data_IF_237984709849
#
_entry.id   IF_237984709849
#
_cell.length_a   1.000
_cell.length_b   1.000
_cell.length_c   1.000
_cell.angle_alpha   90.00
_cell.angle_beta   90.00
_cell.angle_gamma   90.00
#
_symmetry.space_group_name_H-M   'P 1'
#
loop_
_entity.id
_entity.type
_entity.pdbx_description
1 polymer ?
#
# COMPACT_ATOMS: atom_id res chain seq x y z
N UNK A 1 -4.97 -23.92 -13.31
CA UNK A 1 -6.01 -23.10 -12.27
C UNK A 1 -6.15 -22.60 -10.59
N UNK A 2 -4.84 -23.61 -10.06
CA UNK A 2 -4.45 -23.39 -8.84
C UNK A 2 -3.56 -21.81 -8.82
N UNK A 3 -2.82 -21.65 -10.16
CA UNK A 3 -1.40 -20.73 -10.00
C UNK A 3 -2.93 -19.06 -10.44
N UNK A 4 -3.73 -19.09 -11.33
CA UNK A 4 -4.37 -18.28 -11.39
C UNK A 4 -5.75 -17.39 -10.30
N UNK A 5 -5.82 -18.60 -9.37
CA UNK A 5 -6.86 -18.58 -8.29
C UNK A 5 -5.44 -17.62 -6.79
N UNK A 6 -4.57 -18.25 -6.80
CA UNK A 6 -3.26 -17.29 -5.81
C UNK A 6 -3.65 -15.83 -6.12
N UNK A 7 -3.24 -15.69 -7.68
CA UNK A 7 -3.29 -14.30 -8.36
C UNK A 7 -4.12 -13.34 -7.78
N UNK A 8 -5.29 -13.71 -7.73
CA UNK A 8 -6.69 -13.30 -8.01
C UNK A 8 -6.49 -12.68 -6.28
N UNK A 9 -6.25 -13.71 -5.10
CA UNK A 9 -6.20 -13.76 -4.09
C UNK A 9 -6.06 -12.13 -3.35
N UNK A 10 -4.31 -12.08 -3.76
CA UNK A 10 -4.25 -10.74 -3.17
C UNK A 10 -4.63 -9.22 -3.62
N UNK A 11 -5.90 -8.90 -4.39
CA UNK A 11 -6.66 -8.54 -5.06
C UNK A 11 -7.75 -8.25 -4.13
N UNK A 12 -8.23 -9.60 -3.80
CA UNK A 12 -9.44 -9.86 -3.20
C UNK A 12 -9.44 -9.57 -1.66
N UNK A 13 -8.91 -9.60 -0.65
CA UNK A 13 -8.68 -9.79 0.53
C UNK A 13 -8.73 -8.18 1.45
N UNK A 14 -9.30 -7.70 0.88
CA UNK A 14 -9.64 -6.69 1.74
C UNK A 14 -11.08 -6.63 2.47
N UNK A 15 -12.17 -7.84 2.60
CA UNK A 15 -12.65 -7.97 3.29
C UNK A 15 -12.23 -8.71 4.68
N UNK A 16 -10.72 -9.11 4.63
CA UNK A 16 -10.07 -9.24 5.97
C UNK A 16 -9.80 -8.18 7.21
N UNK A 17 -10.05 -6.72 6.47
CA UNK A 17 -9.91 -5.85 7.52
C UNK A 17 -10.00 -5.70 8.76
N UNK A 18 -9.89 -5.62 9.82
CA UNK A 18 -10.28 -6.06 11.43
C UNK A 18 -11.52 -4.25 11.96
N UNK A 19 -13.04 -4.84 12.10
CA UNK A 19 -13.68 -4.10 12.48
C UNK A 19 -13.27 -2.99 13.47
N UNK A 20 -12.10 -2.67 14.35
CA UNK A 20 -11.85 -1.73 14.79
C UNK A 20 -10.31 -1.46 14.92
N UNK A 21 -10.27 -0.19 15.05
CA UNK A 21 -8.80 0.54 14.86
C UNK A 21 -7.62 -0.51 15.89
N UNK A 22 -6.61 -0.64 15.07
CA UNK A 22 -5.30 -1.00 15.63
C UNK A 22 -4.32 -0.18 16.25
N UNK A 23 -3.74 -0.24 17.56
CA UNK A 23 -2.07 0.52 17.23
C UNK A 23 -1.46 0.81 16.06
N UNK A 24 -1.02 1.81 16.13
CA UNK A 24 -0.14 1.93 14.86
C UNK A 24 1.09 0.78 14.84
N UNK A 25 1.56 0.78 13.33
CA UNK A 25 2.58 0.00 13.14
C UNK A 25 4.23 0.43 13.30
N UNK A 26 4.63 0.24 14.52
CA UNK A 26 6.03 0.68 15.08
C UNK A 26 6.81 0.00 15.41
N UNK A 27 8.28 0.29 15.85
CA UNK A 27 9.43 -0.81 16.53
C UNK A 27 10.20 -1.38 14.92
N UNK A 28 9.62 -1.29 14.00
CA UNK A 28 10.66 -2.15 12.60
C UNK A 28 11.61 -0.97 12.53
N UNK A 29 11.01 0.74 12.86
CA UNK A 29 11.86 1.49 12.36
C UNK A 29 13.36 1.53 13.01
N UNK A 30 13.41 1.25 13.67
CA UNK A 30 14.55 1.02 14.92
C UNK A 30 15.51 -0.23 14.69
N UNK A 31 14.84 -1.17 13.54
CA UNK A 31 15.53 -2.75 13.45
C UNK A 31 16.49 -2.08 11.89
N UNK A 32 17.93 -2.54 12.53
CA UNK A 32 18.86 -2.59 10.88
C UNK A 32 18.33 -2.92 9.91
N UNK A 33 18.77 -1.76 8.84
CA UNK A 33 18.51 -2.25 7.42
C UNK A 33 19.21 -3.50 7.01
N UNK A 34 19.03 -4.55 6.52
CA UNK A 34 19.46 -5.81 6.02
C UNK A 34 19.22 -6.31 4.52
N UNK A 35 19.77 -7.32 4.51
CA UNK A 35 19.91 -7.98 3.33
C UNK A 35 18.49 -8.75 3.25
N UNK A 36 18.14 -9.05 2.23
CA UNK A 36 16.82 -9.95 2.17
C UNK A 36 16.66 -11.21 2.50
N UNK A 37 17.97 -11.96 2.59
CA UNK A 37 17.96 -13.15 3.20
C UNK A 37 18.27 -12.80 4.93
N UNK A 38 18.96 -11.96 5.17
CA UNK A 38 18.53 -12.04 6.95
C UNK A 38 17.43 -10.82 7.78
N UNK A 39 16.71 -10.39 6.69
CA UNK A 39 15.85 -9.71 7.29
C UNK A 39 14.54 -11.00 7.28
N UNK A 40 14.91 -12.30 6.08
CA UNK A 40 13.54 -13.26 6.53
C UNK A 40 14.03 -14.23 7.42
N UNK A 41 15.10 -14.56 8.11
CA UNK A 41 15.85 -15.73 8.37
C UNK A 41 14.90 -15.99 9.57
N UNK A 42 14.15 -15.02 10.49
CA UNK A 42 13.07 -15.59 11.62
C UNK A 42 11.56 -16.40 10.87
N UNK A 43 11.66 -15.90 9.38
CA UNK A 43 10.26 -16.80 8.47
C UNK A 43 10.52 -18.11 7.96
N UNK A 44 12.27 -18.33 7.92
CA UNK A 44 12.46 -19.32 7.16
C UNK A 44 11.94 -20.66 8.03
N UNK A 45 11.51 -20.95 8.73
CA UNK A 45 10.86 -22.45 9.26
C UNK A 45 9.34 -22.40 9.54
N UNK A 46 8.92 -21.06 9.12
CA UNK A 46 7.28 -21.07 9.28
C UNK A 46 6.79 -20.37 7.60
N UNK A 47 7.96 -20.32 6.77
CA UNK A 47 7.11 -20.38 4.97
C UNK A 47 7.14 -21.54 4.80
N UNK A 48 6.37 -22.12 3.16
CA UNK A 48 6.95 -22.80 2.47
C UNK A 48 7.86 -22.68 1.83
N UNK A 49 8.96 -23.10 1.83
CA UNK A 49 9.93 -23.21 0.42
C UNK A 49 10.33 -21.80 -0.18
N UNK A 50 10.97 -21.02 1.76
CA UNK A 50 10.92 -19.38 1.50
C UNK A 50 12.21 -19.35 0.83
N UNK A 51 13.31 -19.99 1.16
CA UNK A 51 15.00 -19.84 0.74
C UNK A 51 14.77 -19.84 -0.70
N UNK A 52 14.21 -20.38 -1.37
CA UNK A 52 14.17 -21.26 -2.92
C UNK A 52 13.24 -19.77 -3.27
N UNK A 53 12.32 -19.21 -2.48
CA UNK A 53 11.60 -18.19 -3.08
C UNK A 53 12.52 -16.87 -3.01
N UNK A 54 13.23 -16.48 -1.91
CA UNK A 54 14.55 -15.25 -1.64
C UNK A 54 15.37 -15.42 -2.42
N UNK A 55 15.84 -16.68 -2.53
CA UNK A 55 16.85 -16.89 -4.28
C UNK A 55 16.29 -16.54 -5.46
N UNK A 56 15.04 -16.71 -6.08
CA UNK A 56 14.39 -16.40 -6.86
C UNK A 56 13.97 -15.11 -7.38
N UNK A 57 13.65 -14.18 -6.27
CA UNK A 57 13.07 -13.04 -6.16
C UNK A 57 14.92 -12.17 -6.68
N UNK A 58 15.51 -12.57 -5.65
CA UNK A 58 17.33 -11.98 -5.82
C UNK A 58 17.70 -12.37 -7.08
N UNK A 59 17.76 -13.61 -8.25
CA UNK A 59 17.97 -13.27 -9.51
C UNK A 59 16.79 -12.93 -10.25
N UNK A 60 15.92 -12.18 -9.86
CA UNK A 60 14.90 -11.34 -10.59
C UNK A 60 15.31 -9.86 -10.48
N UNK A 61 15.75 -9.45 -9.47
CA UNK A 61 15.87 -8.18 -8.69
C UNK A 61 17.12 -7.38 -9.08
N UNK A 62 18.04 -8.46 -10.26
CA UNK A 62 19.54 -8.17 -10.03
C UNK A 62 19.84 -6.72 -10.62
N UNK A 63 18.61 -6.21 -11.46
CA UNK A 63 18.66 -4.86 -12.16
C UNK A 63 17.72 -3.77 -11.92
N UNK A 64 17.89 -3.81 -10.33
CA UNK A 64 17.18 -2.37 -9.77
C UNK A 64 17.02 -1.50 -10.63
N UNK A 65 15.75 -0.64 -10.65
CA UNK A 65 15.35 0.95 -10.85
C UNK A 65 15.15 1.10 -10.38
N UNK A 66 15.09 2.74 -10.42
CA UNK A 66 14.43 3.42 -9.38
C UNK A 66 15.18 4.34 -7.99
N UNK A 67 16.63 3.50 -8.20
CA UNK A 67 17.18 4.03 -6.98
C UNK A 67 17.32 3.02 -5.97
N UNK A 68 16.73 2.05 -6.04
CA UNK A 68 16.56 0.36 -5.66
C UNK A 68 17.75 -0.06 -5.05
N UNK A 69 17.95 -1.19 -4.00
CA UNK A 69 19.06 -1.78 -4.19
C UNK A 69 18.68 -3.18 -4.58
N UNK A 70 19.44 -3.90 -4.48
CA UNK A 70 19.33 -5.75 -5.33
C UNK A 70 18.13 -6.21 -4.29
N UNK A 71 18.33 -6.16 -2.91
CA UNK A 71 17.95 -6.69 -1.76
C UNK A 71 16.28 -5.76 -1.77
N UNK A 72 16.23 -4.36 -1.88
CA UNK A 72 15.01 -3.64 -1.40
C UNK A 72 14.29 -4.57 -2.58
N UNK A 73 14.59 -4.04 -4.56
CA UNK A 73 13.73 -4.40 -5.48
C UNK A 73 13.36 -6.20 -4.73
N UNK A 74 14.32 -6.86 -4.77
CA UNK A 74 14.13 -8.12 -4.14
C UNK A 74 12.77 -8.80 -2.78
N UNK A 75 12.77 -7.64 -2.13
CA UNK A 75 11.83 -7.91 -0.98
C UNK A 75 10.24 -7.30 -1.68
N UNK A 76 10.34 -6.27 -2.39
CA UNK A 76 9.15 -6.21 -3.31
C UNK A 76 8.97 -7.27 -4.05
N UNK A 77 9.58 -7.87 -4.81
CA UNK A 77 9.04 -8.59 -5.72
C UNK A 77 8.55 -9.87 -5.12
N UNK A 78 9.32 -10.76 -4.02
CA UNK A 78 9.27 -11.65 -3.06
C UNK A 78 7.95 -11.60 -2.61
N UNK A 79 7.46 -10.38 -1.85
CA UNK A 79 6.17 -9.99 -1.34
C UNK A 79 5.08 -10.33 -2.73
N UNK A 80 5.33 -9.83 -3.97
CA UNK A 80 4.34 -10.05 -4.91
C UNK A 80 4.40 -11.46 -5.72
N UNK A 81 5.33 -12.44 -5.25
CA UNK A 81 5.56 -13.75 -5.74
C UNK A 81 3.96 -14.26 -5.16
N UNK A 82 4.07 -15.49 -5.74
CA UNK A 82 2.70 -16.79 -4.94
C UNK A 82 3.12 -17.85 -4.93
N UNK A 83 2.25 -18.89 -4.22
CA UNK A 83 3.04 -19.85 -3.57
C UNK A 83 1.15 -20.63 -4.19
N UNK A 84 2.14 -22.06 -4.32
CA UNK A 84 0.68 -22.84 -4.39
C UNK A 84 -0.21 -22.64 -3.22
N UNK A 85 -1.63 -22.83 -3.58
CA UNK A 85 -2.31 -22.82 -2.81
C UNK A 85 -2.55 -23.36 -1.66
N UNK A 86 -1.88 -24.44 -1.42
CA UNK A 86 -2.17 -25.49 0.02
C UNK A 86 -0.75 -24.27 0.59
N UNK A 87 0.09 -23.43 0.26
CA UNK A 87 0.78 -22.93 1.14
C UNK A 87 0.71 -20.89 1.15
N UNK A 88 0.58 -20.54 2.56
CA UNK A 88 0.89 -19.18 2.41
C UNK A 88 2.10 -18.74 1.70
N UNK A 89 1.43 -17.86 1.50
CA UNK A 89 2.88 -16.88 0.73
C UNK A 89 3.17 -15.56 1.68
N UNK A 90 4.39 -15.15 1.29
CA UNK A 90 4.88 -13.80 1.91
C UNK A 90 3.84 -13.30 2.46
N UNK A 91 3.14 -12.29 0.71
CA UNK A 91 1.88 -11.83 1.06
C UNK A 91 0.75 -12.11 2.23
N UNK A 92 0.35 -13.77 1.57
CA UNK A 92 -0.78 -14.09 2.64
C UNK A 92 -0.54 -13.65 4.44
N UNK A 93 0.56 -14.16 4.41
CA UNK A 93 1.51 -14.17 5.85
C UNK A 93 1.67 -13.04 6.34
N UNK A 94 1.78 -12.31 5.71
CA UNK A 94 2.29 -10.73 6.03
C UNK A 94 1.60 -9.83 6.50
N UNK A 95 0.22 -9.94 5.46
CA UNK A 95 -0.99 -9.06 5.40
C UNK A 95 -1.91 -9.41 6.99
N UNK A 96 -2.18 -10.82 7.08
CA UNK A 96 -2.35 -11.54 8.69
C UNK A 96 -1.83 -10.82 9.26
N UNK A 97 -0.53 -11.09 9.36
CA UNK A 97 0.23 -10.64 10.82
C UNK A 97 -0.08 -8.66 11.10
N UNK A 98 -0.26 -8.05 9.64
CA UNK A 98 -0.51 -6.75 9.81
C UNK A 98 -1.65 -6.35 9.92
N UNK A 99 -2.89 -7.20 9.98
CA UNK A 99 -4.61 -7.12 10.10
C UNK A 99 -4.71 -7.41 11.77
N UNK A 100 -3.50 -7.80 12.33
CA UNK A 100 -3.99 -9.13 13.68
C UNK A 100 -3.96 -7.62 14.87
N UNK A 101 -4.60 -7.68 15.34
CA UNK A 101 -4.86 -6.90 16.63
C UNK A 101 -3.95 -6.67 17.84
N UNK A 102 -3.19 -8.00 18.00
CA UNK A 102 -1.87 -8.49 18.59
C UNK A 102 -0.50 -8.12 18.02
N UNK A 103 -0.12 -7.14 17.95
CA UNK A 103 1.10 -6.35 17.02
C UNK A 103 2.15 -6.99 17.55
N UNK A 104 2.68 -7.97 18.43
CA UNK A 104 3.48 -8.75 18.81
C UNK A 104 3.78 -9.95 17.80
N UNK A 105 2.95 -10.20 17.07
CA UNK A 105 2.54 -10.98 15.90
C UNK A 105 3.66 -10.82 14.26
N UNK A 106 3.34 -9.47 14.36
CA UNK A 106 4.11 -8.49 13.56
C UNK A 106 5.89 -8.68 14.29
N UNK A 107 6.31 -8.33 15.31
CA UNK A 107 7.79 -8.51 15.16
C UNK A 107 8.51 -9.35 14.85
N UNK A 108 8.01 -10.85 14.28
CA UNK A 108 9.47 -11.51 13.62
C UNK A 108 9.16 -10.89 12.09
N UNK A 109 8.29 -9.82 11.83
CA UNK A 109 8.30 -9.21 10.28
C UNK A 109 9.60 -8.13 10.62
N UNK A 110 9.72 -7.43 11.64
CA UNK A 110 9.97 -5.87 11.66
C UNK A 110 11.56 -6.30 10.77
N UNK A 111 12.67 -7.09 10.82
CA UNK A 111 13.71 -6.92 10.19
C UNK A 111 13.39 -6.94 8.48
N UNK A 112 12.03 -7.35 7.67
CA UNK A 112 11.81 -7.06 6.83
C UNK A 112 11.20 -6.56 6.24
N UNK A 113 9.82 -5.71 7.04
CA UNK A 113 9.36 -5.01 7.13
C UNK A 113 10.20 -3.57 6.75
N UNK A 114 11.63 -3.19 7.73
CA UNK A 114 12.10 -2.34 7.41
C UNK A 114 12.90 -2.08 5.98
N UNK A 115 12.81 -3.53 5.44
CA UNK A 115 13.78 -3.66 4.34
C UNK A 115 12.75 -2.89 3.36
N UNK A 116 11.29 -3.27 3.12
CA UNK A 116 10.71 -3.26 2.37
C UNK A 116 9.78 -2.23 2.77
N UNK A 117 9.67 -1.96 3.68
CA UNK A 117 8.81 0.14 3.49
C UNK A 117 10.33 0.35 3.04
N UNK A 118 11.38 0.59 3.70
CA UNK A 118 12.44 1.31 2.73
C UNK A 118 12.36 1.08 1.54
N UNK A 119 12.19 0.03 0.38
CA UNK A 119 12.19 0.44 -0.67
C UNK A 119 10.71 1.08 -1.36
N UNK A 120 9.67 0.50 -0.54
CA UNK A 120 8.71 1.67 -0.97
C UNK A 120 8.64 2.88 -1.11
N UNK A 121 8.88 3.35 0.04
CA UNK A 121 9.35 5.01 0.55
C UNK A 121 10.32 4.98 -0.21
N UNK A 122 11.42 5.06 -1.22
CA UNK A 122 12.29 5.35 -2.32
C UNK A 122 11.07 5.29 -3.48
N UNK A 123 9.81 4.25 -3.59
CA UNK A 123 9.70 4.80 -4.79
C UNK A 123 8.43 6.02 -4.71
N UNK A 124 8.45 6.84 -6.35
CA UNK A 124 7.61 7.77 -6.17
C UNK A 124 6.07 7.72 -6.09
N UNK A 125 5.63 8.57 -5.36
CA UNK A 125 4.51 8.49 -5.36
C UNK A 125 3.51 8.66 -6.34
N UNK A 126 2.28 7.25 -6.65
CA UNK A 126 1.36 7.79 -7.11
C UNK A 126 0.24 8.62 -6.91
N UNK A 127 -0.45 9.36 -7.96
CA UNK A 127 -1.32 10.05 -7.06
C UNK A 127 -2.02 9.69 -8.81
N UNK A 128 -3.79 9.39 -8.52
CA UNK A 128 -4.31 8.69 -9.15
C UNK A 128 -6.02 8.14 -8.79
N UNK A 129 -6.40 7.16 -9.81
CA UNK A 129 -7.57 6.29 -9.69
C UNK A 129 -6.89 5.42 -9.50
N UNK A 130 -7.53 3.96 -8.60
CA UNK A 130 -6.69 2.68 -8.64
C UNK A 130 -7.97 2.35 -8.02
N UNK A 131 -8.02 0.53 -8.53
CA UNK A 131 -9.11 -0.57 -8.09
C UNK A 131 -8.43 -1.72 -7.52
N UNK A 132 -9.29 -1.95 -6.81
CA UNK A 132 -9.18 -3.20 -6.04
C UNK A 132 -10.61 -4.03 -6.06
N UNK A 133 -10.28 -5.21 -6.17
CA UNK A 133 -12.12 -5.96 -6.03
C UNK A 133 -12.19 -6.88 -4.86
N UNK A 134 -13.15 -7.02 -4.57
CA UNK A 134 -13.58 -8.60 -3.17
C UNK A 134 -14.98 -9.34 -3.68
N UNK A 135 -14.94 -10.54 -3.56
CA UNK A 135 -15.90 -11.12 -3.66
C UNK A 135 -16.65 -10.83 -2.48
N UNK A 136 -17.85 -10.84 -2.58
CA UNK A 136 -18.99 -10.65 -1.25
C UNK A 136 -19.44 -9.12 -1.95
N UNK A 137 -20.87 -8.90 -1.36
CA UNK A 137 -21.17 -7.24 -0.94
C UNK A 137 -20.67 -6.74 0.24
N UNK A 138 -20.04 -5.21 0.53
CA UNK A 138 -19.31 -4.90 1.56
C UNK A 138 -19.97 -3.27 1.92
N UNK A 139 -20.99 -3.06 1.02
CA UNK A 139 -21.88 -1.74 0.98
C UNK A 139 -22.04 -1.77 2.61
N UNK A 140 -22.71 -2.47 3.02
CA UNK A 140 -22.96 -1.97 4.61
C UNK A 140 -21.97 -2.57 5.59
N UNK A 141 -20.83 -3.20 5.25
CA UNK A 141 -19.62 -4.18 6.30
C UNK A 141 -18.64 -2.31 6.28
N UNK A 142 -18.37 -1.76 5.45
CA UNK A 142 -17.59 -0.42 5.33
C UNK A 142 -18.04 1.24 5.85
N UNK A 143 -17.42 1.10 7.22
CA UNK A 143 -17.94 2.48 8.15
C UNK A 143 -17.59 3.96 7.00
N UNK A 144 -18.31 5.33 7.60
CA UNK A 144 -17.80 6.12 6.53
C UNK A 144 -16.32 6.47 6.44
N UNK A 145 -15.29 5.83 7.15
CA UNK A 145 -13.82 6.06 7.38
C UNK A 145 -13.45 4.73 7.71
N UNK A 146 -12.26 4.45 7.13
CA UNK A 146 -11.34 3.23 7.66
C UNK A 146 -10.12 3.16 7.37
N UNK A 147 -9.35 2.67 8.09
CA UNK A 147 -7.99 1.98 7.83
C UNK A 147 -7.45 0.60 7.18
N UNK A 148 -7.07 0.66 5.94
CA UNK A 148 -6.35 -0.71 5.56
C UNK A 148 -4.70 -1.04 6.68
N UNK A 149 -5.23 -1.56 7.17
CA UNK A 149 -3.90 -1.99 7.80
C UNK A 149 -2.95 -3.13 7.52
N UNK A 150 -3.82 -3.90 5.92
CA UNK A 150 -2.50 -4.64 5.42
C UNK A 150 -2.31 -3.70 4.24
N UNK A 151 -1.16 -4.04 3.96
CA UNK A 151 -0.57 -3.73 2.39
C UNK A 151 -1.74 -4.32 1.65
N UNK A 152 -2.28 -3.30 0.50
CA UNK A 152 -3.28 -3.23 -0.51
C UNK A 152 -2.91 -3.62 -1.50
N UNK A 153 -2.60 -4.31 -2.11
CA UNK A 153 -3.01 -4.74 -3.95
C UNK A 153 -3.78 -3.65 -4.65
N UNK A 154 -3.47 -3.63 -5.58
CA UNK A 154 -4.39 -2.20 -6.41
C UNK A 154 -3.94 -2.88 -7.86
N UNK A 155 -4.79 -2.39 -8.73
CA UNK A 155 -3.96 -1.82 -10.23
C UNK A 155 -4.65 -0.54 -10.87
N UNK A 156 -3.74 0.10 -12.11
CA UNK A 156 -4.44 1.17 -12.26
C UNK A 156 -5.65 0.75 -13.50
N UNK A 157 -5.46 -0.06 -13.70
CA UNK A 157 -6.20 -0.98 -14.75
C UNK A 157 -7.53 -1.66 -14.49
N UNK A 158 -8.51 -0.59 -14.72
CA UNK A 158 -10.04 -1.60 -14.81
C UNK A 158 -10.37 -2.98 -15.22
N UNK A 159 -9.90 -3.15 -16.65
CA UNK A 159 -9.82 -4.18 -17.38
C UNK A 159 -9.53 -5.17 -17.00
N UNK A 160 -8.21 -5.77 -15.93
CA UNK A 160 -7.32 -6.23 -15.21
C UNK A 160 -8.45 -7.02 -13.97
N UNK A 161 -9.08 -6.09 -13.45
CA UNK A 161 -10.09 -6.32 -12.31
C UNK A 161 -11.31 -7.35 -13.01
N UNK A 162 -11.54 -7.21 -14.17
CA UNK A 162 -13.09 -8.03 -15.03
C UNK A 162 -12.42 -9.81 -14.36
N UNK A 163 -11.16 -9.54 -15.07
CA UNK A 163 -10.11 -10.99 -14.84
C UNK A 163 -10.63 -11.31 -13.88
N UNK A 164 -10.22 -10.99 -12.25
CA UNK A 164 -9.90 -10.96 -11.35
C UNK A 164 -11.16 -11.45 -10.08
N UNK A 165 -12.22 -10.35 -10.60
CA UNK A 165 -12.94 -10.29 -9.68
C UNK A 165 -14.31 -11.43 -10.51
N UNK A 166 -14.34 -11.40 -11.69
CA UNK A 166 -15.32 -12.04 -12.43
C UNK A 166 -16.24 -11.89 -12.68
N UNK A 167 -17.47 -12.45 -13.83
CA UNK A 167 -18.49 -11.79 -13.79
C UNK A 167 -19.73 -11.66 -13.26
N UNK A 168 -19.60 -13.13 -11.78
CA UNK A 168 -20.54 -13.77 -11.53
C UNK A 168 -20.38 -13.56 -10.19
N UNK A 169 -21.65 -13.68 -8.87
CA UNK A 169 -21.30 -13.38 -7.69
C UNK A 169 -21.40 -12.00 -7.43
N UNK A 170 -22.34 -12.33 -5.69
CA UNK A 170 -22.08 -10.99 -5.21
C UNK A 170 -20.29 -10.42 -5.32
N UNK A 171 -20.27 -8.99 -5.21
CA UNK A 171 -18.73 -8.79 -5.68
C UNK A 171 -18.83 -7.13 -5.59
N UNK A 172 -17.74 -6.99 -4.77
CA UNK A 172 -17.62 -5.56 -4.40
C UNK A 172 -16.12 -4.99 -4.85
N UNK A 173 -16.07 -3.94 -5.54
CA UNK A 173 -15.11 -2.71 -7.05
C UNK A 173 -14.75 -1.66 -5.94
N UNK A 174 -13.54 -1.52 -5.25
CA UNK A 174 -13.43 -0.14 -4.89
C UNK A 174 -12.47 0.63 -5.85
N UNK A 175 -13.38 1.65 -6.33
CA UNK A 175 -12.29 2.95 -7.14
C UNK A 175 -11.76 3.75 -5.92
N UNK A 176 -10.94 3.68 -6.29
CA UNK A 176 -9.82 4.72 -4.99
C UNK A 176 -9.19 5.84 -5.45
N UNK A 177 -9.19 7.11 -5.45
CA UNK A 177 -8.39 8.35 -5.43
C UNK A 177 -7.44 8.36 -4.25
N UNK A 178 -6.27 7.70 -4.93
CA UNK A 178 -5.13 7.51 -4.12
C UNK A 178 -4.27 8.62 -4.61
N UNK A 179 -3.16 9.23 -3.50
CA UNK A 179 -2.35 9.88 -3.36
C UNK A 179 -0.74 9.73 -3.10
N UNK A 180 -0.91 8.45 -1.96
CA UNK A 180 0.47 7.98 -2.07
C UNK A 180 0.80 6.38 -2.44
N UNK A 181 0.10 5.61 -3.66
CA UNK A 181 -0.05 4.91 -4.62
C UNK A 181 1.74 4.34 -4.86
N UNK A 182 2.09 3.40 -4.57
CA UNK A 182 3.69 3.01 -4.86
C UNK A 182 3.37 1.67 -5.88
N UNK A 183 3.36 2.14 -7.28
CA UNK A 183 3.17 1.51 -8.47
C UNK A 183 5.08 0.86 -8.93
N UNK A 184 4.47 -0.54 -8.51
CA UNK A 184 5.49 -1.21 -8.48
C UNK A 184 5.99 -2.37 -9.74
N UNK A 185 5.37 -1.86 -10.68
CA UNK A 185 5.78 -2.75 -12.21
C UNK A 185 6.62 -3.18 -12.79
N UNK A 186 8.05 -2.13 -12.07
CA UNK A 186 9.28 -2.22 -12.59
C UNK A 186 9.93 -3.70 -11.24
N UNK A 187 9.44 -4.05 -10.68
CA UNK A 187 9.75 -5.13 -9.41
C UNK A 187 8.89 -5.77 -9.12
N UNK A 188 7.44 -5.77 -10.01
CA UNK A 188 6.53 -6.63 -9.42
C UNK A 188 7.09 -8.14 -10.22
N UNK A 189 6.31 -9.15 -10.20
CA UNK A 189 6.80 -10.67 -10.58
C UNK A 189 5.41 -10.45 -12.14
N UNK A 190 4.91 -10.19 -11.93
CA UNK A 190 3.52 -9.83 -13.15
C UNK A 190 3.72 -8.02 -13.77
N UNK A 191 4.47 -7.69 -14.47
CA UNK A 191 4.65 -6.65 -14.59
C UNK A 191 3.04 -6.01 -15.54
N UNK A 192 2.52 -6.99 -16.11
CA UNK A 192 1.54 -6.69 -16.81
C UNK A 192 -0.04 -6.26 -15.75
N UNK A 193 -0.01 -6.45 -14.17
CA UNK A 193 -1.09 -6.41 -13.52
C UNK A 193 -0.89 -4.82 -12.97
N UNK A 194 0.24 -4.13 -13.65
CA UNK A 194 -0.01 -2.66 -13.19
C UNK A 194 0.05 -2.45 -11.67
N UNK A 195 0.58 -3.30 -11.09
CA UNK A 195 0.54 -3.09 -9.25
C UNK A 195 0.93 -1.69 -9.05
N UNK A 196 -0.09 -0.98 -8.13
CA UNK A 196 0.25 -0.53 -7.04
C UNK A 196 -0.05 -0.56 -5.49
N UNK A 197 0.65 -0.71 -4.75
CA UNK A 197 0.69 -0.79 -3.59
C UNK A 197 0.08 0.63 -2.45
N UNK A 198 -0.87 0.32 -2.25
CA UNK A 198 -0.87 1.27 -1.19
C UNK A 198 -0.27 0.47 0.43
N UNK A 199 0.41 1.30 1.34
CA UNK A 199 1.03 0.77 2.27
C UNK A 199 0.10 0.63 3.67
N UNK A 200 0.56 -0.02 4.68
CA UNK A 200 -0.88 -0.50 5.68
C UNK A 200 -0.75 0.77 6.55
N UNK A 201 -1.57 1.16 7.54
CA UNK A 201 -2.21 1.91 7.95
C UNK A 201 -2.92 3.28 6.65
N UNK A 202 -2.91 3.06 5.70
CA UNK A 202 -3.79 4.22 4.52
C UNK A 202 -5.30 4.14 5.28
N UNK A 203 -5.66 5.52 5.47
CA UNK A 203 -6.62 6.40 5.88
C UNK A 203 -7.37 6.32 4.47
N UNK A 204 -8.73 5.95 4.37
CA UNK A 204 -9.99 5.93 3.43
C UNK A 204 -10.92 6.51 3.83
N UNK A 205 -11.69 7.47 2.77
CA UNK A 205 -13.01 7.58 3.45
C UNK A 205 -13.86 7.24 2.06
N UNK A 206 -14.90 6.78 2.40
CA UNK A 206 -15.82 6.63 1.41
C UNK A 206 -16.57 8.04 1.08
N UNK A 207 -16.34 8.35 -0.01
CA UNK A 207 -17.46 9.69 -1.28
C UNK A 207 -18.56 9.12 -1.75
N UNK A 208 -18.86 7.68 -2.15
CA UNK A 208 -20.11 7.62 -2.58
C UNK A 208 -19.79 6.15 -2.76
N UNK A 209 -21.52 5.67 -2.72
CA UNK A 209 -21.36 3.64 -3.06
C UNK A 209 -22.33 4.17 -4.19
N UNK A 210 -22.10 2.93 -4.96
CA UNK A 210 -23.16 2.71 -6.44
C UNK A 210 -23.54 1.14 -6.85
N UNK A 211 -24.54 0.53 -7.25
CA UNK A 211 -25.04 -0.63 -7.67
C UNK A 211 -25.15 -0.70 -8.46
N UNK A 212 -24.59 -1.06 -10.08
CA UNK A 212 -24.73 -0.94 -11.04
C UNK A 212 -25.67 -1.86 -11.47
N UNK A 213 -25.30 -3.44 -10.71
CA UNK A 213 -26.44 -4.66 -10.99
C UNK A 213 -26.32 -5.09 -9.52
N UNK A 214 -27.23 -5.98 -9.74
CA UNK A 214 -28.05 -6.70 -8.15
C UNK A 214 -26.28 -7.26 -7.58
N UNK A 215 -25.40 -7.66 -8.14
CA UNK A 215 -24.27 -8.69 -7.87
C UNK A 215 -23.24 -7.79 -7.80
N UNK A 216 -23.08 -6.53 -8.06
CA UNK A 216 -22.12 -5.70 -8.61
C UNK A 216 -22.41 -4.55 -7.29
N UNK A 217 -21.15 -3.85 -6.34
CA UNK A 217 -20.89 -3.11 -5.93
C UNK A 217 -20.26 -2.48 -6.02
N UNK A 218 -20.52 -0.52 -6.08
CA UNK A 218 -19.29 0.34 -6.31
C UNK A 218 -19.25 0.92 -5.32
N UNK A 219 -18.00 0.89 -4.90
CA UNK A 219 -17.27 1.99 -3.25
C UNK A 219 -16.04 3.00 -3.53
N UNK A 220 -16.90 4.05 -3.84
CA UNK A 220 -15.76 5.54 -4.12
C UNK A 220 -15.39 5.82 -2.84
N UNK A 221 -13.53 5.07 -2.92
CA UNK A 221 -12.57 5.66 -1.52
C UNK A 221 -12.08 7.06 -2.10
N UNK A 222 -11.58 7.53 -1.09
CA UNK A 222 -10.61 8.81 -0.90
C UNK A 222 -9.37 8.63 -0.12
N UNK A 223 -8.25 8.59 -0.43
CA UNK A 223 -7.25 8.64 0.48
C UNK A 223 -6.91 10.04 1.00
N UNK A 224 -7.15 9.67 2.79
CA UNK A 224 -7.25 11.50 3.60
C UNK A 224 -5.91 10.82 4.37
N UNK A 225 -5.36 12.63 4.68
CA UNK A 225 -4.35 12.21 6.04
C UNK A 225 -4.83 11.43 7.05
N UNK A 226 -4.91 10.64 7.94
CA UNK A 226 -4.60 9.99 8.63
C UNK A 226 -4.96 11.35 9.65
N UNK A 227 -6.05 11.19 10.93
CA UNK A 227 -6.21 11.90 12.27
C UNK A 227 -4.73 11.74 12.82
N UNK A 228 -4.05 10.47 12.75
CA UNK A 228 -2.94 10.14 13.78
C UNK A 228 -1.74 9.10 13.04
N UNK A 229 -1.00 8.97 13.67
CA UNK A 229 0.21 8.43 12.65
C UNK A 229 0.40 7.07 12.90
N UNK A 230 -0.35 6.55 11.64
CA UNK A 230 -0.64 4.91 11.65
C UNK A 230 0.29 3.79 11.26
N UNK A 231 1.48 4.51 10.77
CA UNK A 231 2.96 3.79 10.57
C UNK A 231 4.02 4.52 10.86
N UNK A 232 5.00 4.46 11.41
CA UNK A 232 6.41 4.92 11.53
C UNK A 232 6.59 5.01 9.90
N UNK A 233 7.55 6.25 9.82
CA UNK A 233 8.79 6.04 8.83
C UNK A 233 10.26 4.93 8.79
N UNK A 234 10.13 4.59 8.09
CA UNK A 234 11.44 3.49 7.97
C UNK A 234 12.47 4.01 7.78
N UNK A 235 12.40 5.59 8.01
CA UNK A 235 14.45 6.38 8.28
C UNK A 235 13.92 7.04 9.64
N UNK A 236 14.84 7.07 10.12
CA UNK A 236 14.75 7.99 11.59
C UNK A 236 14.48 9.56 10.88
N UNK A 237 13.85 10.41 11.14
CA UNK A 237 13.57 11.21 10.97
C UNK A 237 14.54 12.26 11.74
N UNK A 238 15.64 12.87 10.48
CA UNK A 238 16.39 13.78 10.74
C UNK A 238 15.54 15.16 10.99
N UNK A 239 15.78 15.01 12.48
CA UNK A 239 15.54 16.67 13.25
C UNK A 239 16.11 17.70 12.59
N UNK A 240 16.01 18.07 11.43
CA UNK A 240 16.50 19.69 11.03
C UNK A 240 15.09 20.66 10.86
N UNK A 241 15.46 21.35 12.07
CA UNK A 241 14.04 22.42 11.59
C UNK A 241 14.53 23.34 10.56
N UNK A 242 13.57 23.27 8.92
CA UNK A 242 13.95 24.16 7.94
C UNK A 242 12.90 25.37 8.83
N UNK A 243 14.09 25.95 8.62
CA UNK A 243 13.57 27.75 8.99
C UNK A 243 12.66 27.94 7.87
N UNK A 244 11.52 27.78 7.71
CA UNK A 244 10.60 28.74 6.97
C UNK A 244 11.06 29.99 6.95
N UNK A 245 11.66 30.90 5.59
CA UNK A 245 11.94 32.20 5.83
C UNK A 245 10.01 32.59 6.13
N UNK A 246 10.71 33.70 7.12
CA UNK A 246 9.78 34.68 7.61
C UNK A 246 8.66 35.24 6.47
N UNK A 247 7.43 34.99 5.90
CA UNK A 247 6.78 36.00 4.78
C UNK A 247 6.60 36.75 5.53
N UNK A 248 7.37 38.13 4.95
CA UNK A 248 7.18 40.03 5.43
C UNK A 248 5.80 40.17 4.87
N UNK A 249 5.10 40.85 5.94
CA UNK A 249 3.78 41.04 5.51
C UNK A 249 3.72 41.87 4.79
N UNK A 250 2.76 41.55 3.32
CA UNK A 250 2.66 43.27 2.19
C UNK A 250 1.74 43.89 2.78
N UNK A 251 2.25 44.96 2.81
CA UNK A 251 2.05 46.66 3.41
C UNK A 251 1.49 46.79 2.06
N UNK A 252 0.13 46.52 2.04
CA UNK A 252 -0.98 47.47 1.04
C UNK A 252 -1.31 48.62 1.45
N UNK A 253 -0.06 49.54 0.13
CA UNK A 253 -0.52 51.50 0.71
C UNK A 253 -2.12 51.59 0.18
N UNK A 254 -2.34 52.07 1.45
CA UNK A 254 -3.09 53.27 1.46
C UNK A 254 -2.84 54.52 0.58
N UNK A 255 -2.20 54.92 -0.73
CA UNK A 255 -2.57 56.42 -1.47
C UNK A 255 -4.02 56.11 -2.36
N UNK A 256 -4.67 57.23 -2.40
CA UNK A 256 -6.14 56.98 -3.48
C UNK A 256 -4.86 57.75 -4.37
N UNK A 257 -5.44 57.55 -5.86
CA UNK A 257 -5.21 57.98 -7.02
C UNK A 257 -5.35 59.41 -6.94
N UNK A 258 -4.20 60.44 -7.39
CA UNK A 258 -4.53 61.72 -7.41
C UNK A 258 -5.26 62.09 -8.99
N UNK A 259 -6.62 62.96 -9.16
CA UNK A 259 -7.15 63.53 -9.92
C UNK A 259 -6.09 64.70 -9.95
N UNK A 260 -5.81 64.85 -11.44
CA UNK A 260 -5.49 65.71 -11.74
C UNK A 260 -6.52 66.77 -12.00
N UNK A 261 -6.40 67.99 -11.46
CA UNK A 261 -7.37 69.05 -12.06
C UNK A 261 -6.42 70.42 -12.88
N UNK A 262 -6.53 70.55 -14.24
CA UNK A 262 -5.89 71.59 -14.78
C UNK A 262 -7.25 72.83 -14.81
N UNK A 263 -6.39 73.85 -14.06
CA UNK A 263 -6.67 75.42 -14.38
C UNK A 263 -5.99 76.06 -13.45
#
# INVERSE_FOLDING_TARGET
MAEKNARVARFLDAAQEPKKELTPIEGYEKTDLMTLEQSMQSMTKKLHNLDTMIKIALRNSRKPVNGLTSDESAAIHLYTMQWPETHASVYTSLNEALRCQNRRNLTPWFPYLKLFFTALYKLPSLKGTIWRGVRGNLNDAIDEDLIWWGVSSCTEKVKIMEDFLGTDGERTLFNIECTNGKSIRAQSHFEAEEEVLLLPGTYLKVVSRWSPSKDLHIIHLREEPAPYQTIAPPFEATSSPVDLPSLKPLTISKEPPKVSTAA
#
